data_IF_921874563646
#
_entry.id   IF_921874563646
#
_cell.length_a   1.000
_cell.length_b   1.000
_cell.length_c   1.000
_cell.angle_alpha   90.00
_cell.angle_beta   90.00
_cell.angle_gamma   90.00
#
_symmetry.space_group_name_H-M   'P 1'
#
loop_
_entity.id
_entity.type
_entity.pdbx_description
1 polymer ?
#
# COMPACT_ATOMS: atom_id res chain seq x y z
N UNK A 1 16.49 20.49 -3.73
CA UNK A 1 17.01 18.64 -3.36
C UNK A 1 15.59 18.01 -3.65
N UNK A 2 14.36 18.49 -3.25
CA UNK A 2 13.15 17.72 -3.58
C UNK A 2 12.74 17.46 -5.19
N UNK A 3 13.63 18.23 -6.21
CA UNK A 3 13.35 18.11 -7.22
C UNK A 3 14.57 17.44 -8.21
N UNK A 4 15.19 17.45 -7.55
CA UNK A 4 16.38 16.29 -7.45
C UNK A 4 15.75 14.70 -7.52
N UNK A 5 15.20 14.64 -6.11
CA UNK A 5 14.63 13.22 -5.42
C UNK A 5 14.00 13.02 -6.93
N UNK A 6 12.72 14.15 -7.46
CA UNK A 6 11.35 13.54 -8.74
C UNK A 6 12.15 13.19 -9.82
N UNK A 7 13.26 14.04 -10.33
CA UNK A 7 14.00 13.77 -11.36
C UNK A 7 15.00 12.36 -11.42
N UNK A 8 15.60 12.22 -10.31
CA UNK A 8 16.01 10.72 -9.86
C UNK A 8 15.20 9.67 -10.07
N UNK A 9 13.86 9.78 -9.63
CA UNK A 9 12.59 8.78 -9.84
C UNK A 9 12.29 8.70 -11.32
N UNK A 10 12.20 9.52 -12.01
CA UNK A 10 11.49 9.55 -13.29
C UNK A 10 12.67 8.83 -14.32
N UNK A 11 13.74 9.60 -14.20
CA UNK A 11 14.98 8.69 -15.07
C UNK A 11 15.52 7.23 -14.60
N UNK A 12 15.20 6.61 -13.62
CA UNK A 12 15.44 5.51 -12.98
C UNK A 12 14.37 4.53 -13.63
N UNK A 13 12.34 5.24 -13.60
CA UNK A 13 12.02 4.15 -13.97
C UNK A 13 10.69 4.53 -14.69
N UNK A 14 11.56 5.22 -15.13
CA UNK A 14 10.72 6.33 -16.69
C UNK A 14 9.60 6.79 -16.33
N UNK A 15 8.89 7.35 -15.65
CA UNK A 15 7.61 7.94 -14.73
C UNK A 15 7.65 9.07 -14.84
N UNK A 16 6.67 9.91 -15.12
CA UNK A 16 6.36 11.11 -15.58
C UNK A 16 6.07 11.96 -13.94
N UNK A 17 6.88 12.71 -13.57
CA UNK A 17 6.83 13.57 -12.09
C UNK A 17 5.93 14.83 -12.28
N UNK A 18 5.02 15.35 -11.41
CA UNK A 18 4.52 16.63 -11.60
C UNK A 18 4.18 17.15 -9.54
N UNK A 19 4.04 18.48 -9.42
CA UNK A 19 4.08 19.34 -8.02
C UNK A 19 5.02 19.14 -7.27
N UNK A 20 6.58 18.20 -7.56
CA UNK A 20 7.34 18.49 -6.93
C UNK A 20 7.97 19.54 -6.58
N UNK A 21 7.84 20.59 -7.59
CA UNK A 21 8.38 21.83 -7.65
C UNK A 21 7.46 22.95 -6.63
N UNK A 22 6.58 22.56 -6.71
CA UNK A 22 5.50 23.06 -5.02
C UNK A 22 6.05 24.16 -4.19
N UNK A 23 5.89 25.27 -3.68
CA UNK A 23 6.59 26.17 -2.82
C UNK A 23 5.85 25.46 -1.62
N UNK A 24 7.07 25.55 -0.30
CA UNK A 24 6.19 24.88 0.88
C UNK A 24 6.48 23.30 1.17
N UNK A 25 6.66 22.67 0.34
CA UNK A 25 7.18 21.43 0.51
C UNK A 25 7.66 20.97 1.40
N UNK A 26 7.60 19.59 2.73
CA UNK A 26 8.98 19.53 3.58
C UNK A 26 9.49 18.16 3.00
N UNK A 27 10.95 18.09 3.31
CA UNK A 27 11.57 17.14 2.48
C UNK A 27 11.19 15.59 2.98
N UNK A 28 10.92 15.31 4.17
CA UNK A 28 10.93 14.31 5.21
C UNK A 28 9.45 13.38 4.67
N UNK A 29 8.24 14.05 4.48
CA UNK A 29 6.97 13.37 3.53
C UNK A 29 7.54 13.24 2.42
N UNK A 30 8.12 14.24 1.49
CA UNK A 30 8.29 13.85 0.13
C UNK A 30 9.24 12.48 0.19
N UNK A 31 10.56 12.51 0.57
CA UNK A 31 11.81 11.73 0.83
C UNK A 31 10.97 10.24 1.07
N UNK A 32 10.48 10.46 2.21
CA UNK A 32 9.53 9.15 2.77
C UNK A 32 8.53 8.44 1.25
N UNK A 33 7.58 9.33 0.77
CA UNK A 33 7.09 8.95 -0.42
C UNK A 33 7.71 8.41 -1.41
N UNK A 34 8.58 9.33 -1.55
CA UNK A 34 9.76 8.49 -3.11
C UNK A 34 10.37 7.91 -2.81
N UNK A 35 10.52 6.88 -1.58
CA UNK A 35 11.60 6.17 -1.15
C UNK A 35 10.70 5.16 -1.20
N UNK A 36 9.73 4.92 -1.10
CA UNK A 36 8.02 3.85 -1.10
C UNK A 36 8.07 3.36 -2.16
N UNK A 37 7.77 4.65 -3.53
CA UNK A 37 7.49 4.30 -4.96
C UNK A 37 8.82 3.65 -5.80
N UNK A 38 10.34 4.29 -5.14
CA UNK A 38 11.73 3.93 -5.68
C UNK A 38 11.58 2.06 -5.63
N UNK A 39 11.46 2.04 -4.21
CA UNK A 39 11.73 0.50 -3.92
C UNK A 39 10.68 -0.18 -4.49
N UNK A 40 9.26 0.10 -4.14
CA UNK A 40 8.04 -0.61 -5.43
C UNK A 40 8.54 -1.23 -6.59
N UNK A 41 8.85 -0.02 -7.24
CA UNK A 41 9.37 -0.17 -8.74
C UNK A 41 10.33 -0.76 -9.34
N UNK A 42 11.44 -0.87 -7.95
CA UNK A 42 12.47 -1.83 -8.53
C UNK A 42 12.01 -3.32 -7.94
N UNK A 43 11.43 -3.75 -6.90
CA UNK A 43 11.19 -4.55 -6.25
C UNK A 43 10.30 -5.73 -7.50
N UNK A 44 9.00 -4.62 -7.75
CA UNK A 44 7.91 -5.37 -8.94
C UNK A 44 8.27 -4.37 -9.77
N UNK A 45 8.65 -4.65 -11.51
CA UNK A 45 9.09 -4.13 -12.17
C UNK A 45 7.75 -4.46 -13.13
N UNK A 46 6.82 -5.74 -12.71
CA UNK A 46 5.26 -5.94 -13.42
C UNK A 46 4.30 -4.69 -13.45
N UNK A 47 4.98 -3.61 -11.96
CA UNK A 47 3.65 -2.66 -11.50
C UNK A 47 4.05 -1.23 -12.84
N UNK A 48 2.90 -1.34 -14.01
CA UNK A 48 2.57 0.30 -14.56
C UNK A 48 2.17 1.34 -13.75
N UNK A 49 3.50 1.97 -13.73
CA UNK A 49 3.13 3.38 -12.84
C UNK A 49 3.61 4.67 -14.05
N UNK A 50 2.25 5.49 -14.80
CA UNK A 50 2.80 6.43 -15.74
C UNK A 50 3.14 7.74 -14.92
N UNK A 51 2.69 7.70 -13.70
CA UNK A 51 2.76 9.45 -13.07
C UNK A 51 3.33 9.33 -11.54
N UNK A 52 4.08 9.92 -11.04
CA UNK A 52 4.28 10.20 -9.77
C UNK A 52 4.12 11.38 -8.98
N UNK A 53 3.05 12.28 -8.63
CA UNK A 53 2.52 13.31 -8.06
C UNK A 53 2.25 13.62 -6.63
N UNK A 54 2.32 15.13 -6.56
CA UNK A 54 2.29 15.97 -5.39
C UNK A 54 1.14 16.73 -5.57
N UNK A 55 -0.14 16.95 -5.62
CA UNK A 55 -1.27 17.14 -6.01
C UNK A 55 -2.19 17.33 -4.21
N UNK A 56 -3.67 18.33 -5.08
CA UNK A 56 -4.41 18.03 -3.56
C UNK A 56 -5.17 16.43 -3.65
N UNK A 57 -5.55 15.70 -2.96
CA UNK A 57 -6.61 15.27 -2.78
C UNK A 57 -7.75 15.12 -2.35
N UNK A 58 -8.86 14.42 -2.50
CA UNK A 58 -10.48 15.11 -1.83
C UNK A 58 -10.13 14.61 -0.26
N UNK A 59 -11.05 14.90 0.38
CA UNK A 59 -10.49 14.96 1.92
C UNK A 59 -10.78 13.58 2.10
N UNK A 60 -11.52 12.95 1.40
CA UNK A 60 -11.58 11.49 1.98
C UNK A 60 -10.53 10.27 1.19
N UNK A 61 -9.28 11.22 1.02
CA UNK A 61 -8.50 10.49 -0.10
C UNK A 61 -7.13 9.89 0.73
N UNK A 62 -7.29 10.20 2.09
CA UNK A 62 -6.26 10.59 3.01
C UNK A 62 -4.80 10.80 2.11
N UNK A 63 -3.58 10.52 2.73
CA UNK A 63 -2.46 10.73 2.62
C UNK A 63 -1.60 10.56 1.26
N UNK A 64 -1.92 9.23 0.99
CA UNK A 64 -1.19 8.89 -0.77
C UNK A 64 -2.58 8.42 -1.42
N UNK A 65 -2.60 8.16 -2.56
CA UNK A 65 -4.13 7.87 -3.56
C UNK A 65 -3.36 7.41 -4.27
N UNK A 66 -3.89 6.10 -4.73
CA UNK A 66 -3.28 5.58 -6.28
C UNK A 66 -4.64 5.57 -7.12
N UNK A 67 -4.38 6.40 -8.42
CA UNK A 67 -5.85 6.65 -9.30
C UNK A 67 -5.51 5.94 -11.00
N UNK A 68 -6.94 5.32 -10.97
CA UNK A 68 -6.58 5.14 -12.78
C UNK A 68 -7.64 6.36 -13.17
N UNK A 69 -6.81 7.31 -14.01
CA UNK A 69 -7.29 7.99 -14.71
C UNK A 69 -7.84 7.88 -16.16
N UNK A 70 -8.85 8.11 -17.26
CA UNK A 70 -8.84 7.74 -18.32
C UNK A 70 -8.92 9.08 -18.84
N UNK A 71 -7.41 8.83 -19.85
CA UNK A 71 -6.96 9.91 -20.99
C UNK A 71 -7.12 9.91 -22.41
N UNK A 72 -6.71 11.02 -23.29
CA UNK A 72 -7.12 10.47 -24.56
C UNK A 72 -6.46 9.81 -25.43
N UNK A 73 -5.25 9.09 -24.57
CA UNK A 73 -4.40 7.81 -25.46
C UNK A 73 -4.54 6.96 -24.40
N UNK A 74 -5.32 6.61 -23.73
CA UNK A 74 -5.68 5.58 -22.77
C UNK A 74 -5.82 5.89 -21.17
N UNK A 75 -6.08 5.02 -20.61
CA UNK A 75 -5.98 5.14 -18.82
C UNK A 75 -4.40 5.40 -18.30
N UNK A 76 -4.12 6.60 -17.55
CA UNK A 76 -3.05 6.45 -17.06
C UNK A 76 -2.74 6.24 -15.72
N UNK A 77 -2.73 4.93 -15.06
CA UNK A 77 -1.82 5.11 -13.70
C UNK A 77 -1.33 6.36 -12.61
N UNK A 78 -1.59 6.79 -11.36
CA UNK A 78 -0.85 7.48 -11.32
C UNK A 78 -0.77 7.19 -9.54
N UNK A 79 0.77 7.64 -9.11
CA UNK A 79 0.35 7.74 -7.56
C UNK A 79 0.82 8.81 -7.24
N UNK A 80 0.10 9.58 -5.89
CA UNK A 80 -0.75 11.13 -5.75
C UNK A 80 -0.14 10.95 -4.08
N UNK A 81 0.63 11.67 -3.82
CA UNK A 81 1.09 12.48 -2.57
C UNK A 81 -0.11 13.43 -2.18
N UNK A 82 -0.99 13.54 -1.35
CA UNK A 82 -1.11 14.99 -0.82
C UNK A 82 -0.62 16.09 -0.59
N UNK A 83 -0.60 17.03 -1.23
CA UNK A 83 -0.28 18.16 -1.06
C UNK A 83 -0.01 18.80 0.32
N UNK A 84 -1.42 19.12 0.86
CA UNK A 84 -1.13 19.35 2.63
C UNK A 84 -0.63 18.40 3.89
N UNK A 85 -0.44 17.56 3.56
CA UNK A 85 0.50 16.54 3.79
C UNK A 85 1.89 16.27 3.51
N UNK A 86 2.26 17.16 2.28
CA UNK A 86 3.58 16.99 1.59
C UNK A 86 4.16 18.46 2.46
N UNK A 87 3.19 19.37 2.84
CA UNK A 87 3.81 20.18 3.32
C UNK A 87 3.38 20.85 4.75
N UNK A 88 3.05 19.57 5.80
CA UNK A 88 2.86 19.00 7.03
C UNK A 88 4.80 19.28 7.14
N UNK A 89 4.97 19.80 8.01
CA UNK A 89 6.27 19.91 9.14
C UNK A 89 5.96 18.22 9.89
N UNK A 90 7.22 17.65 9.64
CA UNK A 90 7.51 16.03 10.51
C UNK A 90 7.12 16.26 11.93
N UNK A 91 6.22 16.00 12.17
CA UNK A 91 5.73 16.44 13.49
C UNK A 91 6.44 16.00 14.73
N UNK A 92 7.43 16.85 15.33
CA UNK A 92 8.83 16.29 16.06
C UNK A 92 8.24 15.13 16.84
N UNK A 93 9.00 14.32 16.51
CA UNK A 93 9.33 12.66 16.98
C UNK A 93 8.67 12.92 18.85
N UNK A 94 7.57 12.19 19.28
CA UNK A 94 7.22 12.02 20.65
C UNK A 94 8.75 11.17 21.28
N UNK A 95 9.02 11.91 22.37
CA UNK A 95 10.62 11.96 22.63
C UNK A 95 10.29 10.44 22.70
N UNK A 96 11.43 9.75 21.84
CA UNK A 96 11.74 8.76 21.54
C UNK A 96 12.82 8.04 22.94
N UNK A 97 12.34 7.12 23.56
CA UNK A 97 13.37 6.58 24.43
C UNK A 97 14.19 6.01 23.98
N UNK A 98 15.32 6.43 24.28
CA UNK A 98 16.95 6.42 24.26
C UNK A 98 17.00 4.87 23.24
N UNK A 99 17.10 4.51 22.43
CA UNK A 99 17.28 3.44 21.45
C UNK A 99 16.30 2.67 20.15
N UNK A 100 15.18 3.10 20.39
CA UNK A 100 13.97 3.25 19.10
C UNK A 100 14.22 4.09 18.33
N UNK A 101 14.15 3.11 17.21
CA UNK A 101 14.53 4.07 15.82
C UNK A 101 13.27 4.98 15.96
N UNK A 102 13.05 6.40 14.99
CA UNK A 102 12.03 7.24 15.13
C UNK A 102 11.08 6.72 14.31
N UNK A 103 9.94 7.27 14.72
CA UNK A 103 9.00 6.95 14.08
C UNK A 103 8.29 7.17 13.01
N UNK A 104 8.88 6.39 11.82
CA UNK A 104 8.26 6.11 10.40
C UNK A 104 6.65 7.25 10.39
N UNK A 105 7.31 7.86 9.05
CA UNK A 105 6.08 8.88 8.32
C UNK A 105 4.77 7.82 8.07
N UNK A 106 3.80 7.68 8.31
CA UNK A 106 2.48 7.26 8.27
C UNK A 106 2.45 6.99 6.73
N UNK A 107 3.10 8.09 6.16
CA UNK A 107 3.45 7.79 4.67
C UNK A 107 3.63 6.55 3.38
N UNK A 108 5.27 6.33 4.44
CA UNK A 108 5.60 4.95 3.25
C UNK A 108 4.94 4.30 3.71
N UNK A 109 3.76 3.14 4.59
CA UNK A 109 3.02 2.66 5.05
C UNK A 109 2.13 2.75 4.07
N UNK A 110 1.75 4.12 3.94
CA UNK A 110 0.45 4.83 3.29
C UNK A 110 0.92 4.48 1.76
N UNK A 111 2.10 4.62 0.98
CA UNK A 111 2.25 4.62 0.07
C UNK A 111 2.07 2.70 -0.29
N UNK A 112 2.78 2.15 0.16
CA UNK A 112 2.80 0.82 0.21
C UNK A 112 1.58 0.11 0.17
N UNK A 113 0.35 0.34 0.96
CA UNK A 113 -1.22 0.03 0.68
C UNK A 113 -1.96 0.19 -0.59
N UNK A 114 -1.25 1.51 -1.09
CA UNK A 114 -2.05 2.19 -2.55
C UNK A 114 -1.48 1.28 -3.69
N UNK A 115 0.08 1.32 -3.61
CA UNK A 115 0.49 -0.15 -4.76
C UNK A 115 -0.09 -1.68 -4.41
N UNK A 116 -0.46 -1.74 -3.32
CA UNK A 116 -1.28 -3.18 -2.92
C UNK A 116 -3.04 -3.10 -4.04
N UNK A 117 -3.17 -1.45 -4.45
CA UNK A 117 -4.59 -1.77 -4.98
C UNK A 117 -4.30 -1.02 -6.17
N UNK A 118 -2.58 -0.63 -6.85
CA UNK A 118 -2.35 -0.39 -7.99
C UNK A 118 -2.43 -2.31 -8.46
N UNK A 119 -1.97 -3.12 -7.93
CA UNK A 119 -1.65 -4.27 -8.31
C UNK A 119 -2.89 -5.33 -8.15
N UNK A 120 -4.14 -4.80 -7.37
CA UNK A 120 -5.65 -5.60 -7.76
C UNK A 120 -6.21 -5.25 -8.72
N UNK A 121 -5.38 -4.18 -9.34
CA UNK A 121 -6.39 -3.34 -10.79
C UNK A 121 -5.50 -3.89 -11.77
N UNK A 122 -4.19 -3.58 -11.62
CA UNK A 122 -3.35 -4.59 -12.84
C UNK A 122 -3.67 -6.27 -12.77
N UNK A 123 -3.64 -6.53 -11.63
CA UNK A 123 -4.50 -8.23 -12.05
C UNK A 123 -5.91 -8.58 -12.31
N UNK A 124 -6.66 -7.47 -12.74
CA UNK A 124 -7.99 -7.20 -13.14
C UNK A 124 -9.15 -7.56 -12.39
N UNK A 125 -8.99 -7.40 -11.10
CA UNK A 125 -9.31 -7.69 -9.42
C UNK A 125 -9.50 -9.65 -9.61
N UNK A 126 -8.62 -9.96 -9.99
CA UNK A 126 -8.43 -11.40 -9.74
C UNK A 126 -7.81 -11.88 -8.12
N UNK A 127 -7.15 -11.01 -7.72
CA UNK A 127 -6.53 -11.36 -6.23
C UNK A 127 -7.78 -11.12 -5.46
N UNK A 128 -8.88 -10.02 -5.41
CA UNK A 128 -9.63 -9.72 -4.64
C UNK A 128 -10.54 -11.02 -4.99
N UNK A 129 -10.93 -11.12 -5.65
CA UNK A 129 -11.53 -13.06 -5.81
C UNK A 129 -11.18 -13.85 -5.44
N UNK A 130 -9.91 -13.53 -5.24
CA UNK A 130 -9.06 -15.16 -4.74
C UNK A 130 -9.30 -14.94 -3.03
N UNK A 131 -8.95 -13.70 -2.50
CA UNK A 131 -8.69 -13.43 -1.32
C UNK A 131 -9.02 -14.38 0.17
N UNK A 132 -10.97 -14.20 -0.16
CA UNK A 132 -11.80 -15.17 0.94
C UNK A 132 -11.02 -16.27 0.87
N UNK A 133 -11.76 -17.01 -0.48
CA UNK A 133 -11.19 -18.63 -0.70
C UNK A 133 -9.95 -18.85 0.07
N UNK A 134 -8.99 -18.49 -0.66
CA UNK A 134 -7.19 -18.88 0.04
C UNK A 134 -7.19 -18.64 1.75
N UNK A 135 -7.95 -17.39 2.70
CA UNK A 135 -7.78 -17.13 3.88
C UNK A 135 -8.76 -17.94 4.50
N UNK A 136 -9.51 -18.78 3.92
CA UNK A 136 -10.49 -19.90 5.09
C UNK A 136 -10.24 -20.62 4.22
N UNK A 137 -9.31 -21.07 3.37
CA UNK A 137 -8.51 -22.37 3.01
C UNK A 137 -7.38 -22.68 4.11
N UNK A 138 -6.72 -21.94 4.46
CA UNK A 138 -5.75 -22.11 5.13
C UNK A 138 -5.90 -21.79 6.78
N UNK A 139 -7.03 -20.97 7.23
CA UNK A 139 -7.37 -21.32 8.42
C UNK A 139 -8.24 -22.00 8.26
N UNK A 140 -8.69 -23.49 7.68
CA UNK A 140 -9.55 -24.65 8.21
C UNK A 140 -8.11 -25.67 7.54
N UNK A 141 -7.09 -25.41 7.07
CA UNK A 141 -5.86 -26.08 7.32
C UNK A 141 -5.34 -26.15 8.28
N UNK A 142 -5.49 -25.47 9.70
CA UNK A 142 -4.33 -24.77 10.85
C UNK A 142 -5.80 -25.11 12.11
N UNK A 143 -6.86 -24.96 11.76
CA UNK A 143 -7.71 -25.52 12.39
C UNK A 143 -8.82 -27.06 12.57
N UNK A 144 -7.82 -27.78 13.73
CA UNK A 144 -8.83 -29.40 13.70
C UNK A 144 -9.40 -29.31 14.53
N UNK A 145 -11.07 -29.31 13.85
CA UNK A 145 -12.49 -29.34 14.09
C UNK A 145 -13.00 -28.38 15.39
N UNK A 146 -14.46 -28.37 15.82
CA UNK A 146 -15.22 -27.39 16.11
C UNK A 146 -16.38 -27.07 15.17
N UNK A 147 -17.60 -26.73 15.97
CA UNK A 147 -18.69 -25.91 15.39
C UNK A 147 -18.42 -25.37 14.40
N UNK A 148 -19.44 -25.15 13.95
CA UNK A 148 -19.64 -24.01 12.62
C UNK A 148 -19.52 -22.43 13.29
N UNK A 149 -20.28 -22.07 14.35
CA UNK A 149 -20.18 -20.96 15.43
C UNK A 149 -18.37 -20.98 15.35
N UNK A 150 -17.95 -21.83 16.07
CA UNK A 150 -16.57 -21.65 16.60
C UNK A 150 -16.12 -21.41 15.32
N UNK A 151 -15.90 -22.03 13.99
CA UNK A 151 -15.00 -21.65 13.26
C UNK A 151 -15.49 -20.35 12.15
N UNK A 152 -16.08 -19.88 12.39
CA UNK A 152 -16.91 -18.44 11.74
C UNK A 152 -16.25 -17.39 12.87
N UNK A 153 -16.84 -18.05 14.04
CA UNK A 153 -15.84 -16.71 14.63
C UNK A 153 -14.13 -16.80 15.27
N UNK A 154 -13.43 -17.96 15.25
CA UNK A 154 -12.07 -17.86 14.82
C UNK A 154 -11.92 -17.26 13.82
N UNK A 155 -12.32 -17.95 12.78
CA UNK A 155 -11.58 -17.08 11.25
C UNK A 155 -11.98 -15.32 11.45
N UNK A 156 -13.06 -14.72 12.10
CA UNK A 156 -13.52 -13.94 11.81
C UNK A 156 -11.97 -12.90 12.70
N UNK A 157 -12.26 -13.18 13.75
CA UNK A 157 -10.50 -13.30 14.87
C UNK A 157 -9.46 -13.19 14.32
N UNK A 158 -9.15 -14.16 13.57
CA UNK A 158 -7.85 -14.67 13.16
C UNK A 158 -7.82 -13.33 11.35
N UNK A 159 -8.79 -13.81 10.71
CA UNK A 159 -9.06 -12.42 9.88
C UNK A 159 -8.67 -10.55 10.69
N UNK A 160 -9.20 -10.43 11.46
CA UNK A 160 -9.24 -8.95 11.79
C UNK A 160 -7.77 -8.77 12.38
N UNK A 161 -6.79 -9.84 12.75
CA UNK A 161 -5.10 -9.60 12.91
C UNK A 161 -4.46 -8.89 11.99
N UNK A 162 -4.98 -8.93 10.98
CA UNK A 162 -4.56 -8.39 9.34
C UNK A 162 -4.75 -7.06 9.44
N UNK A 163 -5.31 -6.51 10.20
CA UNK A 163 -5.79 -4.88 9.98
C UNK A 163 -5.27 -4.03 11.54
N UNK A 164 -4.68 -5.08 11.74
CA UNK A 164 -4.40 -4.50 13.19
C UNK A 164 -5.49 -4.71 14.50
N UNK A 165 -5.00 -3.80 15.98
CA UNK A 165 -5.78 -3.65 16.91
C UNK A 165 -6.89 -2.47 16.74
N UNK A 166 -6.72 -1.66 15.70
CA UNK A 166 -7.40 -0.34 15.63
C UNK A 166 -8.55 -0.44 14.35
N UNK A 167 -8.67 -1.76 13.61
CA UNK A 167 -9.69 -1.46 12.42
C UNK A 167 -10.91 -1.73 13.35
N UNK A 168 -12.30 -0.86 13.31
CA UNK A 168 -13.71 -0.87 14.19
C UNK A 168 -13.93 -2.55 13.52
N UNK A 169 -15.09 -3.13 14.44
CA UNK A 169 -15.64 -4.15 13.86
C UNK A 169 -16.64 -3.56 12.72
N UNK A 170 -16.25 -3.98 11.78
CA UNK A 170 -17.18 -3.65 10.29
C UNK A 170 -17.14 -5.13 9.11
N UNK A 171 -17.29 -4.73 8.00
CA UNK A 171 -17.31 -5.73 6.87
C UNK A 171 -15.89 -5.62 6.32
N UNK A 172 -15.42 -6.60 5.71
CA UNK A 172 -14.41 -6.55 5.18
C UNK A 172 -13.98 -6.31 4.16
N UNK A 173 -12.92 -5.26 4.26
CA UNK A 173 -12.72 -4.69 2.38
C UNK A 173 -11.68 -5.79 2.09
N UNK A 174 -11.73 -6.38 1.23
CA UNK A 174 -10.68 -7.08 0.85
C UNK A 174 -9.91 -6.30 -0.23
N UNK A 175 -10.29 -5.18 -0.48
CA UNK A 175 -9.58 -4.30 -1.60
C UNK A 175 -8.35 -3.48 -0.50
N UNK A 176 -9.05 -2.68 0.87
CA UNK A 176 -7.89 -2.36 1.92
C UNK A 176 -7.02 -3.52 2.54
N UNK A 177 -7.50 -4.78 2.83
CA UNK A 177 -6.93 -5.72 3.13
C UNK A 177 -5.58 -6.38 2.09
N UNK A 178 -5.94 -6.48 1.05
CA UNK A 178 -5.26 -6.10 -0.12
C UNK A 178 -3.86 -5.67 -0.06
N UNK A 179 -4.17 -4.29 -0.19
CA UNK A 179 -2.74 -3.27 0.23
C UNK A 179 -2.19 -3.32 1.74
N UNK A 180 -3.24 -3.50 2.58
CA UNK A 180 -2.20 -4.08 4.27
C UNK A 180 -1.41 -5.06 4.38
N UNK A 181 -2.05 -6.01 3.80
CA UNK A 181 -1.27 -7.41 3.47
C UNK A 181 0.61 -6.65 2.47
N UNK A 182 0.47 -6.13 1.45
CA UNK A 182 1.34 -5.92 0.64
C UNK A 182 2.33 -5.38 1.46
N UNK A 183 1.98 -3.67 2.49
CA UNK A 183 2.13 -2.77 2.78
C UNK A 183 2.87 -3.77 4.01
N UNK A 184 2.48 -4.39 4.28
CA UNK A 184 2.89 -5.45 5.99
C UNK A 184 4.42 -6.15 5.43
N UNK A 185 4.28 -7.22 4.22
CA UNK A 185 4.97 -7.89 3.43
C UNK A 185 6.11 -7.17 2.93
N UNK A 186 6.59 -6.28 2.28
CA UNK A 186 7.58 -4.99 1.87
C UNK A 186 8.34 -4.68 2.50
N UNK A 187 7.59 -4.14 4.26
CA UNK A 187 8.40 -4.07 5.18
C UNK A 187 8.88 -5.04 6.01
N UNK A 188 8.43 -5.90 6.35
CA UNK A 188 8.94 -7.01 7.37
C UNK A 188 9.43 -8.51 6.84
N UNK A 189 8.90 -8.61 4.92
CA UNK A 189 9.46 -9.68 4.65
C UNK A 189 8.86 -11.96 4.65
N UNK A 190 9.72 -12.19 5.58
CA UNK A 190 9.46 -13.48 6.00
C UNK A 190 8.61 -13.11 7.58
N UNK A 191 9.00 -12.01 8.23
CA UNK A 191 8.37 -12.32 9.96
C UNK A 191 7.22 -11.29 9.50
N UNK A 192 6.39 -11.45 8.23
CA UNK A 192 4.87 -10.82 8.15
C UNK A 192 3.93 -11.95 8.54
N UNK A 193 3.31 -11.23 8.61
CA UNK A 193 1.51 -12.37 9.12
C UNK A 193 1.57 -13.24 8.30
N UNK A 194 0.84 -14.25 8.53
CA UNK A 194 0.66 -15.50 7.35
C UNK A 194 -0.89 -14.68 6.35
N UNK A 195 -1.31 -14.21 7.18
CA UNK A 195 -2.65 -13.69 6.41
C UNK A 195 -1.95 -12.64 5.41
N UNK A 196 -1.17 -11.72 5.36
CA UNK A 196 -0.39 -10.98 4.68
C UNK A 196 0.51 -11.62 3.75
N UNK A 197 1.42 -12.69 4.09
CA UNK A 197 2.24 -13.46 3.01
C UNK A 197 1.28 -14.16 2.00
N UNK A 198 0.14 -14.67 2.52
CA UNK A 198 -1.12 -15.36 1.52
C UNK A 198 -1.66 -14.12 0.77
N UNK A 199 -1.98 -13.02 0.81
CA UNK A 199 -2.67 -12.23 0.49
C UNK A 199 -1.77 -11.51 -0.53
N UNK A 200 -0.41 -11.30 -0.32
CA UNK A 200 0.66 -10.39 -1.08
C UNK A 200 0.96 -11.60 -1.87
N UNK A 201 1.04 -12.91 -1.90
CA UNK A 201 1.71 -14.51 -3.12
C UNK A 201 0.29 -14.41 -3.68
N UNK A 202 -1.23 -14.24 -3.50
CA UNK A 202 -2.04 -13.74 -3.96
C UNK A 202 -2.10 -12.96 -5.17
N UNK A 203 -1.21 -12.05 -4.70
CA UNK A 203 -1.93 -10.59 -5.70
C UNK A 203 -0.83 -10.22 -6.65
N UNK A 204 0.80 -10.54 -6.56
CA UNK A 204 1.87 -10.86 -7.25
C UNK A 204 0.98 -11.85 -8.15
N UNK A 205 0.70 -12.96 -7.91
CA UNK A 205 0.37 -14.35 -9.22
C UNK A 205 -1.00 -13.69 -9.60
N UNK A 206 -1.42 -12.84 -9.62
CA UNK A 206 -2.48 -12.22 -10.16
C UNK A 206 -1.77 -11.14 -11.10
N UNK A 207 -1.27 -10.77 -10.43
CA UNK A 207 -0.56 -9.09 -11.19
C UNK A 207 0.48 -9.65 -12.26
N UNK A 208 1.06 -10.43 -12.15
CA UNK A 208 2.21 -11.60 -12.84
C UNK A 208 1.81 -11.98 -14.01
N UNK A 209 0.37 -12.21 -14.19
CA UNK A 209 -0.64 -12.85 -15.26
C UNK A 209 -0.64 -11.62 -16.67
N UNK A 210 -0.15 -12.67 -17.80
CA UNK A 210 -0.80 -11.47 -19.02
C UNK A 210 -2.93 -11.39 -18.87
N UNK A 211 -3.11 -10.14 -18.80
CA UNK A 211 -4.57 -10.33 -19.12
C UNK A 211 -5.03 -10.22 -20.78
#
# INVERSE_FOLDING_TARGET
MIGWLARTLAERHGVRVSGFDTPGLQLPPVRDFVAAVDRVLTDYPMIGLDTVAVAELDGESGMVRWSREPGAEGATDAMTLDRRTAQEPAAAAPATEPGGEPARSDIYPATLREFGRALDAAGGGVARKQAQRVLIGEYLRRQPDGTLAEVVTGYRDWRAQLAGKSSAPGEFDVGEALGLAFAEVVQHGAEAGIQARLLHAVLIAAASRPV
#
